data_IF_118771941284
#
_entry.id   IF_118771941284
#
_cell.length_a   1.000
_cell.length_b   1.000
_cell.length_c   1.000
_cell.angle_alpha   90.00
_cell.angle_beta   90.00
_cell.angle_gamma   90.00
#
_symmetry.space_group_name_H-M   'P 1'
#
loop_
_entity.id
_entity.type
_entity.pdbx_description
1 polymer ?
#
# COMPACT_ATOMS: atom_id res chain seq x y z
N UNK A 1 -19.97 3.18 29.32
CA UNK A 1 -19.74 3.12 30.26
C UNK A 1 -19.23 2.02 30.88
N UNK A 2 -17.76 1.64 31.38
CA UNK A 2 -17.63 0.59 31.58
C UNK A 2 -17.36 0.90 33.18
N UNK A 3 -18.18 -0.22 34.27
CA UNK A 3 -18.50 -0.46 35.14
C UNK A 3 -17.48 -1.49 36.31
N UNK A 4 -16.45 -1.12 36.76
CA UNK A 4 -16.00 -2.09 37.78
C UNK A 4 -15.60 -2.53 39.02
N UNK A 5 -16.05 -3.60 39.69
CA UNK A 5 -16.25 -3.40 41.26
C UNK A 5 -15.05 -4.83 41.99
N UNK A 6 -14.76 -4.64 42.80
CA UNK A 6 -13.78 -5.06 44.11
C UNK A 6 -14.41 -4.77 45.32
N UNK A 7 -15.07 -5.80 45.69
CA UNK A 7 -15.92 -6.03 46.83
C UNK A 7 -16.99 -4.60 47.14
N UNK A 8 -16.62 -3.42 47.95
CA UNK A 8 -16.93 -2.13 48.18
C UNK A 8 -16.92 -1.08 47.15
N UNK A 9 -15.65 -1.24 46.55
CA UNK A 9 -14.75 -0.47 45.65
C UNK A 9 -15.63 -0.15 44.01
N UNK A 10 -16.05 0.81 43.34
CA UNK A 10 -16.47 1.17 42.49
C UNK A 10 -15.60 2.22 41.32
N UNK A 11 -15.10 2.04 40.40
CA UNK A 11 -15.23 2.42 39.26
C UNK A 11 -15.95 2.72 38.63
N UNK A 12 -16.20 3.44 37.75
CA UNK A 12 -16.76 4.01 36.76
C UNK A 12 -16.22 4.67 35.68
N UNK A 13 -15.78 4.70 34.53
CA UNK A 13 -14.83 5.10 33.26
C UNK A 13 -16.19 5.61 31.69
N UNK A 14 -16.13 6.42 31.52
CA UNK A 14 -16.63 6.82 29.81
C UNK A 14 -15.57 6.21 29.28
N UNK A 15 -15.98 5.08 28.11
CA UNK A 15 -15.37 5.02 26.90
C UNK A 15 -15.94 5.64 25.83
N UNK A 16 -15.33 5.48 24.83
CA UNK A 16 -15.86 5.98 23.40
C UNK A 16 -15.71 4.94 22.34
N UNK A 17 -16.98 4.61 22.17
CA UNK A 17 -17.03 3.20 20.99
C UNK A 17 -16.47 4.17 19.61
N UNK A 18 -15.50 4.13 18.44
CA UNK A 18 -15.59 4.47 17.23
C UNK A 18 -15.55 3.34 16.35
N UNK A 19 -16.68 3.11 15.02
CA UNK A 19 -17.05 2.06 14.60
C UNK A 19 -16.35 2.62 12.92
N UNK A 20 -15.47 2.02 12.32
CA UNK A 20 -15.08 2.58 11.19
C UNK A 20 -15.05 1.44 10.03
N UNK A 21 -15.39 1.31 8.77
CA UNK A 21 -14.94 0.73 7.73
C UNK A 21 -13.45 0.90 7.50
N UNK A 22 -13.14 -0.58 7.66
CA UNK A 22 -11.63 -0.27 6.73
C UNK A 22 -11.43 -0.91 6.60
N UNK A 23 -10.23 -1.87 5.57
CA UNK A 23 -9.42 -2.97 5.30
C UNK A 23 -8.94 -3.58 6.50
N UNK A 24 -9.38 -4.32 7.48
CA UNK A 24 -8.83 -4.99 8.43
C UNK A 24 -7.63 -5.89 8.35
N UNK A 25 -6.70 -5.51 9.05
CA UNK A 25 -5.69 -6.53 8.91
C UNK A 25 -5.58 -7.91 9.36
N UNK A 26 -5.18 -8.66 9.44
CA UNK A 26 -5.18 -10.14 9.61
C UNK A 26 -4.29 -10.82 10.35
N UNK A 27 -2.96 -9.92 10.18
CA UNK A 27 -1.35 -10.98 10.67
C UNK A 27 -0.68 -10.59 9.40
N UNK A 28 0.56 -10.82 9.94
CA UNK A 28 1.79 -11.32 8.76
C UNK A 28 1.76 -12.09 8.35
N UNK A 29 2.81 -11.73 7.08
CA UNK A 29 3.19 -13.33 6.53
C UNK A 29 3.65 -14.37 7.63
N UNK A 30 3.03 -15.13 7.80
CA UNK A 30 3.22 -16.30 8.87
C UNK A 30 4.68 -17.16 8.55
N UNK A 31 5.00 -18.18 9.31
CA UNK A 31 6.45 -18.84 8.97
C UNK A 31 7.12 -18.69 7.43
N UNK A 32 8.30 -18.08 7.29
CA UNK A 32 9.05 -18.30 6.21
C UNK A 32 9.36 -19.91 6.31
N UNK A 33 9.12 -20.65 5.44
CA UNK A 33 9.19 -22.06 5.55
C UNK A 33 10.28 -22.61 4.17
N UNK A 34 10.34 -22.10 3.16
CA UNK A 34 11.09 -22.63 2.09
C UNK A 34 11.37 -21.71 1.24
N UNK A 35 12.90 -21.27 0.29
CA UNK A 35 12.88 -20.80 -0.76
C UNK A 35 13.47 -21.69 -1.49
N UNK A 36 13.41 -21.42 -3.26
CA UNK A 36 13.84 -22.64 -3.67
C UNK A 36 13.67 -21.94 -5.50
N UNK A 37 13.77 -22.79 -6.54
CA UNK A 37 13.78 -21.87 -7.86
C UNK A 37 13.72 -23.57 -8.72
N UNK A 38 12.97 -22.94 -9.97
CA UNK A 38 13.06 -24.54 -10.81
C UNK A 38 13.13 -23.76 -11.95
N UNK A 39 14.00 -24.54 -12.85
CA UNK A 39 14.45 -24.28 -14.02
C UNK A 39 13.06 -24.94 -15.26
N UNK A 40 12.71 -23.79 -16.10
CA UNK A 40 11.60 -24.24 -16.81
C UNK A 40 11.87 -25.97 -17.33
N UNK A 41 10.49 -26.27 -17.36
CA UNK A 41 10.18 -27.53 -17.50
C UNK A 41 10.99 -28.48 -16.76
N UNK A 42 11.74 -28.45 -15.48
CA UNK A 42 12.05 -29.09 -14.30
C UNK A 42 10.68 -28.77 -13.48
N UNK A 43 11.65 -29.58 -12.26
CA UNK A 43 10.70 -29.91 -11.00
C UNK A 43 11.71 -28.32 -9.52
N UNK A 44 10.80 -28.00 -8.91
CA UNK A 44 11.25 -27.16 -8.08
C UNK A 44 12.30 -27.97 -6.94
N UNK A 45 13.46 -27.18 -7.01
CA UNK A 45 14.51 -27.62 -6.02
C UNK A 45 15.44 -25.82 -5.39
N UNK A 46 15.54 -26.07 -4.01
CA UNK A 46 16.44 -25.28 -3.21
C UNK A 46 17.55 -24.59 -4.57
N UNK A 47 17.81 -23.51 -3.90
CA UNK A 47 18.62 -22.48 -4.85
C UNK A 47 20.04 -23.16 -4.89
N UNK A 48 20.77 -23.13 -5.86
CA UNK A 48 21.62 -23.67 -6.74
C UNK A 48 22.76 -22.67 -6.94
N UNK A 49 23.50 -22.65 -6.41
CA UNK A 49 24.95 -21.44 -6.93
C UNK A 49 25.23 -21.52 -8.32
N UNK A 50 25.16 -22.17 -8.80
CA UNK A 50 25.43 -22.51 -10.70
C UNK A 50 24.49 -21.82 -11.31
N UNK A 51 22.75 -22.05 -10.96
CA UNK A 51 22.12 -21.48 -11.71
C UNK A 51 22.11 -19.79 -11.68
N UNK A 52 22.95 -18.76 -10.40
CA UNK A 52 22.78 -17.89 -10.15
C UNK A 52 21.48 -17.27 -9.64
N UNK A 53 20.59 -17.84 -9.60
CA UNK A 53 19.00 -17.39 -8.68
C UNK A 53 19.43 -16.88 -7.61
N UNK A 54 18.76 -16.13 -7.16
CA UNK A 54 19.01 -15.40 -5.89
C UNK A 54 17.17 -15.19 -5.20
N UNK A 55 17.21 -14.81 -3.95
CA UNK A 55 16.26 -14.72 -2.98
C UNK A 55 16.58 -14.61 -1.34
N UNK A 56 16.66 -12.86 -1.80
CA UNK A 56 17.15 -12.51 -0.19
C UNK A 56 16.37 -10.79 0.09
N UNK A 57 16.10 -10.58 1.66
CA UNK A 57 15.67 -9.28 1.68
C UNK A 57 16.95 -8.40 2.08
N UNK A 58 16.82 -6.94 1.44
CA UNK A 58 17.61 -6.10 1.06
C UNK A 58 16.77 -4.68 0.36
N UNK A 59 17.65 -3.62 0.66
CA UNK A 59 17.12 -2.31 0.19
C UNK A 59 17.33 -2.60 -1.50
N UNK A 60 16.14 -1.57 -2.03
CA UNK A 60 16.09 -1.43 -3.76
C UNK A 60 15.37 -0.54 -4.15
N UNK A 61 16.13 0.13 -4.78
CA UNK A 61 15.21 1.25 -5.89
C UNK A 61 14.44 0.58 -6.93
N UNK A 62 13.25 1.01 -7.04
CA UNK A 62 12.28 1.11 -8.20
C UNK A 62 11.89 2.01 -8.50
N UNK A 63 12.06 2.98 -9.66
CA UNK A 63 11.79 4.38 -9.91
C UNK A 63 12.53 5.48 -9.23
N UNK A 64 13.41 5.21 -8.68
CA UNK A 64 14.03 5.98 -7.99
C UNK A 64 13.13 5.75 -6.29
N UNK A 65 12.72 5.01 -5.86
CA UNK A 65 12.13 4.71 -4.71
C UNK A 65 12.42 3.74 -3.98
N UNK A 66 13.79 4.25 -3.19
CA UNK A 66 14.10 2.60 -2.29
C UNK A 66 12.66 2.68 -1.41
N UNK A 67 13.04 0.87 -1.36
CA UNK A 67 11.74 0.16 -0.18
C UNK A 67 12.66 -1.05 0.39
N UNK A 68 12.64 -1.32 1.63
CA UNK A 68 12.93 -2.89 2.18
C UNK A 68 11.91 -3.55 1.31
N UNK A 69 12.43 -4.35 0.84
CA UNK A 69 11.98 -5.82 -0.34
C UNK A 69 12.70 -7.09 0.06
N UNK A 70 11.54 -7.98 -0.27
CA UNK A 70 12.44 -9.25 -0.61
C UNK A 70 12.86 -9.42 -2.20
N UNK A 71 14.12 -9.31 -2.27
CA UNK A 71 14.32 -9.40 -4.05
C UNK A 71 14.61 -10.62 -4.57
N UNK A 72 14.26 -10.77 -5.58
CA UNK A 72 14.57 -11.97 -6.34
C UNK A 72 14.85 -11.92 -7.63
N UNK A 73 15.68 -12.45 -8.26
CA UNK A 73 16.23 -13.23 -9.43
C UNK A 73 16.01 -14.67 -9.81
N UNK A 74 15.50 -14.66 -10.91
CA UNK A 74 14.87 -15.96 -11.42
C UNK A 74 16.80 -17.05 -11.66
N UNK A 75 16.80 -18.13 -12.07
CA UNK A 75 17.55 -18.32 -12.61
C UNK A 75 18.30 -17.53 -14.21
N UNK A 76 19.70 -17.52 -14.25
CA UNK A 76 19.86 -17.00 -15.42
C UNK A 76 21.18 -18.21 -16.37
N UNK A 77 21.42 -18.99 -15.24
CA UNK A 77 22.74 -19.83 -15.73
C UNK A 77 22.43 -20.93 -15.39
N UNK A 78 22.76 -21.24 -16.42
CA UNK A 78 22.25 -23.11 -16.46
C UNK A 78 20.68 -23.55 -17.33
N UNK A 79 20.21 -22.29 -17.48
CA UNK A 79 18.92 -22.15 -17.51
C UNK A 79 18.43 -21.22 -16.93
N UNK A 80 16.86 -20.98 -17.18
CA UNK A 80 15.43 -19.82 -17.37
C UNK A 80 14.82 -20.46 -16.40
N UNK A 81 13.56 -19.77 -15.96
CA UNK A 81 13.03 -20.46 -15.09
C UNK A 81 12.27 -19.46 -13.89
N UNK A 82 12.16 -19.53 -12.73
CA UNK A 82 11.58 -19.05 -11.70
C UNK A 82 12.16 -19.17 -10.63
N UNK A 83 12.48 -18.31 -9.45
CA UNK A 83 12.78 -18.11 -8.06
C UNK A 83 11.63 -17.95 -7.11
N UNK A 84 11.38 -18.52 -5.48
CA UNK A 84 10.28 -18.40 -4.88
C UNK A 84 10.60 -18.50 -3.59
N UNK A 85 9.92 -18.30 -3.09
CA UNK A 85 9.37 -17.78 -1.33
C UNK A 85 8.45 -18.10 -1.14
N UNK A 86 8.53 -19.13 0.38
CA UNK A 86 7.23 -19.94 0.74
C UNK A 86 7.07 -19.39 2.04
N UNK A 87 5.67 -18.86 2.65
CA UNK A 87 5.27 -18.60 3.92
C UNK A 87 4.41 -19.12 4.38
N UNK A 88 4.43 -20.35 5.57
CA UNK A 88 3.18 -21.19 6.42
C UNK A 88 2.46 -20.36 6.87
N UNK A 89 1.16 -19.74 7.09
CA UNK A 89 0.14 -19.59 7.69
C UNK A 89 -1.21 -19.67 7.90
N UNK A 90 -1.90 -19.60 8.73
CA UNK A 90 -2.92 -19.69 9.33
C UNK A 90 -3.87 -18.70 8.75
N UNK A 91 -5.27 -18.66 7.68
CA UNK A 91 -5.86 -17.87 7.44
C UNK A 91 -7.12 -17.91 8.61
N UNK A 92 -8.04 -17.00 9.20
CA UNK A 92 -9.00 -16.64 9.93
C UNK A 92 -10.15 -17.07 9.45
N UNK A 93 -10.73 -18.07 10.68
CA UNK A 93 -11.85 -18.50 10.11
C UNK A 93 -12.58 -17.37 9.56
N UNK A 94 -14.01 -17.24 8.62
CA UNK A 94 -14.87 -16.16 8.26
C UNK A 94 -14.42 -15.02 8.35
N UNK A 95 -13.12 -14.90 7.85
CA UNK A 95 -12.43 -13.22 7.26
C UNK A 95 -12.10 -13.80 5.45
N UNK A 96 -13.18 -13.27 4.79
CA UNK A 96 -12.13 -13.73 3.53
C UNK A 96 -11.02 -12.24 3.44
N UNK A 97 -9.62 -13.12 2.91
CA UNK A 97 -8.28 -12.91 3.02
C UNK A 97 -8.15 -12.31 1.52
N UNK A 98 -7.19 -11.38 1.82
CA UNK A 98 -6.27 -11.34 0.83
C UNK A 98 -4.80 -10.73 0.92
N UNK A 99 -3.74 -11.12 0.20
CA UNK A 99 -2.93 -10.67 0.00
C UNK A 99 -2.26 -9.15 -0.79
N UNK A 100 -2.15 -8.60 -0.14
CA UNK A 100 -1.79 -6.99 -1.18
C UNK A 100 -0.43 -7.12 -0.72
N UNK A 101 0.02 -6.38 -1.99
CA UNK A 101 1.85 -5.73 -1.54
C UNK A 101 2.06 -4.83 -2.85
N UNK A 102 3.39 -4.49 -2.80
CA UNK A 102 4.12 -3.41 -3.93
C UNK A 102 4.93 -4.17 -4.80
N UNK A 103 5.22 -4.28 -5.95
CA UNK A 103 6.18 -5.35 -6.58
C UNK A 103 6.63 -4.29 -7.92
N UNK A 104 8.25 -4.48 -7.95
CA UNK A 104 8.98 -3.17 -8.97
C UNK A 104 10.12 -4.59 -9.45
N UNK A 105 10.48 -3.66 -10.57
CA UNK A 105 12.01 -4.30 -11.07
C UNK A 105 12.86 -3.09 -10.58
N UNK A 106 13.72 -3.84 -9.98
CA UNK A 106 14.68 -2.55 -9.73
C UNK A 106 15.51 -1.75 -10.65
N UNK A 107 15.62 -0.60 -10.23
CA UNK A 107 16.54 0.21 -11.11
C UNK A 107 17.78 0.20 -11.70
N UNK A 108 18.58 0.15 -12.35
CA UNK A 108 19.83 -0.17 -12.76
C UNK A 108 20.14 -1.20 -14.67
N UNK A 109 19.44 -1.56 -14.30
CA UNK A 109 19.47 -2.90 -15.45
C UNK A 109 18.55 -2.68 -17.03
N UNK A 110 18.53 -4.15 -17.60
CA UNK A 110 18.32 -3.86 -18.75
C UNK A 110 16.79 -4.04 -18.82
N UNK A 111 15.58 -3.51 -19.86
CA UNK A 111 14.60 -3.97 -19.50
C UNK A 111 14.06 -5.25 -19.29
N UNK A 112 14.31 -6.10 -20.43
CA UNK A 112 14.15 -7.09 -21.12
C UNK A 112 12.82 -7.32 -21.69
N UNK A 113 12.17 -8.16 -21.58
CA UNK A 113 10.92 -8.62 -21.59
C UNK A 113 10.03 -8.47 -20.32
N UNK A 114 10.71 -8.79 -19.42
CA UNK A 114 10.37 -8.31 -17.55
C UNK A 114 9.89 -9.27 -16.86
N UNK A 115 8.82 -9.04 -15.87
CA UNK A 115 9.12 -10.20 -14.79
C UNK A 115 7.68 -10.82 -14.72
N UNK A 116 7.54 -11.77 -14.28
CA UNK A 116 6.16 -12.60 -14.08
C UNK A 116 5.84 -12.46 -12.45
N UNK A 117 5.31 -11.87 -12.16
CA UNK A 117 5.09 -12.23 -10.71
C UNK A 117 3.66 -12.69 -10.17
N UNK A 118 3.96 -13.91 -9.55
CA UNK A 118 3.18 -14.73 -9.65
C UNK A 118 2.44 -15.06 -7.84
N UNK A 119 1.84 -15.03 -7.55
CA UNK A 119 1.37 -15.60 -6.05
C UNK A 119 0.19 -17.16 -6.06
N UNK A 120 0.86 -17.49 -5.71
CA UNK A 120 0.55 -19.39 -5.31
C UNK A 120 0.00 -19.75 -4.08
N UNK A 121 -1.12 -20.42 -3.77
CA UNK A 121 -1.56 -21.06 -2.50
C UNK A 121 -1.17 -22.76 -2.80
N UNK A 122 -0.53 -23.12 -1.76
CA UNK A 122 0.10 -24.75 -1.66
C UNK A 122 -1.53 -24.96 -0.39
N UNK A 123 -2.15 -25.61 -0.96
CA UNK A 123 -3.21 -26.17 0.32
C UNK A 123 -2.75 -27.18 1.34
N UNK A 124 -3.06 -28.14 2.12
CA UNK A 124 -2.66 -29.33 2.68
C UNK A 124 -2.33 -30.54 2.11
N UNK A 125 -3.39 -30.80 1.38
CA UNK A 125 -3.24 -32.02 0.20
C UNK A 125 -2.00 -31.34 -0.74
N UNK A 126 -1.47 -30.81 -0.84
CA UNK A 126 -0.32 -30.34 -1.80
C UNK A 126 -0.70 -29.68 -3.20
N UNK A 127 -1.84 -29.00 -3.25
CA UNK A 127 -2.52 -28.74 -4.73
C UNK A 127 -1.69 -27.10 -4.67
N UNK A 128 -1.16 -26.84 -5.73
CA UNK A 128 -1.19 -25.90 -5.57
C UNK A 128 -2.00 -24.82 -6.71
N UNK A 129 -2.23 -23.61 -5.97
CA UNK A 129 -3.53 -22.76 -7.12
C UNK A 129 -2.61 -21.54 -7.16
N UNK A 130 -2.73 -21.15 -8.51
CA UNK A 130 -1.85 -19.36 -8.78
C UNK A 130 -3.19 -18.75 -8.27
N UNK A 131 -3.16 -17.82 -7.64
CA UNK A 131 -4.37 -16.91 -7.30
C UNK A 131 -4.11 -15.51 -7.70
N UNK A 132 -3.09 -14.95 -8.17
CA UNK A 132 -2.48 -13.85 -8.60
C UNK A 132 -1.38 -13.97 -9.18
N UNK A 133 -1.42 -13.08 -10.66
CA UNK A 133 -0.35 -12.68 -11.47
C UNK A 133 -0.28 -11.27 -12.15
N UNK A 134 0.78 -10.72 -12.43
CA UNK A 134 1.13 -9.19 -13.14
C UNK A 134 2.22 -9.44 -13.62
N UNK A 135 2.53 -9.38 -14.72
CA UNK A 135 3.63 -9.60 -15.41
C UNK A 135 4.16 -7.32 -15.32
N UNK A 136 5.35 -7.27 -15.21
CA UNK A 136 5.99 -5.93 -14.50
C UNK A 136 7.21 -5.76 -15.27
N UNK A 137 7.12 -4.54 -16.30
CA UNK A 137 8.62 -4.57 -17.08
C UNK A 137 9.04 -2.92 -16.67
N UNK A 138 8.18 -2.21 -15.82
CA UNK A 138 8.35 -1.06 -15.41
C UNK A 138 9.79 -1.17 -14.63
N UNK A 139 10.69 0.31 -14.73
CA UNK A 139 11.79 0.08 -13.19
C UNK A 139 10.42 1.16 -12.07
N UNK A 140 9.87 1.18 -11.85
CA UNK A 140 8.57 1.26 -10.67
C UNK A 140 8.52 0.49 -10.47
N UNK A 141 7.58 1.17 -9.02
CA UNK A 141 6.62 0.23 -7.89
C UNK A 141 5.69 0.15 -9.18
N UNK A 142 4.94 -1.04 -8.57
CA UNK A 142 3.19 -1.18 -8.87
C UNK A 142 2.41 -2.32 -8.06
N UNK A 143 1.21 -2.43 -8.36
CA UNK A 143 0.55 -3.10 -6.96
C UNK A 143 0.23 -4.62 -7.57
N UNK A 144 0.38 -5.60 -6.56
CA UNK A 144 -0.70 -6.91 -6.88
C UNK A 144 -1.48 -7.12 -5.60
N UNK A 145 -2.57 -8.03 -5.69
CA UNK A 145 -3.48 -8.52 -5.01
C UNK A 145 -3.60 -9.90 -5.26
N UNK A 146 -3.88 -10.81 -4.27
CA UNK A 146 -4.24 -12.31 -4.03
C UNK A 146 -5.35 -12.06 -3.61
N UNK A 147 -6.66 -12.80 -4.26
CA UNK A 147 -7.69 -13.64 -3.37
C UNK A 147 -7.49 -14.79 -2.51
N UNK A 148 -7.92 -14.79 -1.33
CA UNK A 148 -7.12 -15.68 -0.37
C UNK A 148 -8.68 -16.25 0.23
N UNK A 149 -9.54 -15.62 -0.07
CA UNK A 149 -10.72 -16.13 0.30
C UNK A 149 -11.33 -17.62 0.20
N UNK A 150 -10.90 -18.81 -0.91
CA UNK A 150 -11.45 -20.01 -1.16
C UNK A 150 -10.82 -20.68 0.01
N UNK A 151 -9.99 -20.14 0.45
CA UNK A 151 -8.76 -20.75 1.73
C UNK A 151 -9.13 -20.35 3.27
N UNK A 152 -10.37 -19.70 3.26
CA UNK A 152 -10.48 -18.92 4.81
C UNK A 152 -10.40 -20.22 5.96
N UNK A 153 -9.78 -19.96 7.07
CA UNK A 153 -10.32 -20.64 8.05
C UNK A 153 -9.01 -22.12 8.12
N UNK A 154 -8.19 -21.87 6.30
CA UNK A 154 -7.38 -22.94 6.89
C UNK A 154 -5.65 -22.98 6.83
N UNK A 155 -5.02 -23.50 7.28
CA UNK A 155 -3.30 -23.62 7.36
C UNK A 155 -3.05 -23.77 5.74
N UNK A 156 -2.56 -22.78 5.20
CA UNK A 156 -1.76 -22.73 3.80
C UNK A 156 -0.23 -22.57 3.90
N UNK A 157 0.65 -22.70 2.26
CA UNK A 157 1.88 -22.22 1.91
C UNK A 157 1.28 -21.41 1.22
N UNK A 158 1.64 -20.35 0.93
CA UNK A 158 1.45 -18.92 0.41
C UNK A 158 3.09 -18.91 -0.29
N UNK A 159 3.09 -19.04 -1.66
CA UNK A 159 4.73 -18.64 -2.86
C UNK A 159 4.14 -17.62 -3.24
N UNK A 160 5.15 -16.42 -3.21
CA UNK A 160 5.86 -15.52 -3.68
C UNK A 160 6.55 -16.10 -5.17
N UNK A 161 6.22 -15.84 -6.09
CA UNK A 161 6.90 -16.58 -6.97
C UNK A 161 7.49 -15.16 -8.56
N UNK A 162 8.79 -15.21 -8.69
CA UNK A 162 9.20 -14.26 -9.68
C UNK A 162 9.81 -15.50 -10.71
N UNK A 163 9.09 -15.05 -12.11
CA UNK A 163 9.66 -15.84 -12.91
C UNK A 163 9.36 -15.16 -14.10
N UNK A 164 10.55 -15.73 -14.79
CA UNK A 164 11.04 -15.06 -16.38
C UNK A 164 10.31 -14.37 -16.56
N UNK A 165 9.92 -13.61 -18.02
CA UNK A 165 9.17 -13.19 -18.83
C UNK A 165 8.84 -13.98 -19.96
N UNK A 166 7.29 -13.71 -20.30
CA UNK A 166 7.05 -14.39 -21.78
C UNK A 166 7.99 -15.10 -22.54
N UNK A 167 8.92 -14.27 -22.81
CA UNK A 167 9.75 -14.68 -23.88
C UNK A 167 11.27 -15.28 -23.08
N UNK A 168 10.93 -15.85 -22.01
CA UNK A 168 12.38 -16.96 -21.14
C UNK A 168 13.09 -15.52 -21.24
N UNK A 169 13.28 -14.42 -21.29
CA UNK A 169 14.33 -13.57 -21.45
C UNK A 169 14.47 -12.96 -19.49
N UNK A 170 15.56 -13.45 -19.22
CA UNK A 170 15.90 -13.50 -17.74
C UNK A 170 16.67 -12.00 -17.39
N UNK A 171 17.25 -11.06 -18.36
CA UNK A 171 17.88 -10.12 -18.63
C UNK A 171 16.95 -9.12 -17.68
N UNK A 172 17.92 -9.11 -16.31
CA UNK A 172 17.55 -8.48 -14.87
C UNK A 172 16.63 -8.56 -14.57
N UNK A 173 16.13 -9.05 -14.39
CA UNK A 173 14.82 -9.88 -13.70
C UNK A 173 14.68 -9.46 -12.28
N UNK A 174 15.20 -8.32 -11.84
CA UNK A 174 15.42 -7.75 -10.59
C UNK A 174 13.99 -7.61 -9.84
N UNK A 175 13.69 -8.62 -9.33
CA UNK A 175 12.14 -8.50 -8.75
C UNK A 175 12.07 -8.21 -7.41
N UNK A 176 11.40 -7.16 -7.52
CA UNK A 176 11.40 -7.01 -5.50
C UNK A 176 9.62 -6.41 -4.93
N UNK A 177 9.49 -7.82 -4.07
CA UNK A 177 8.58 -7.47 -3.45
C UNK A 177 8.56 -6.55 -2.06
N UNK A 178 8.03 -5.53 -1.68
CA UNK A 178 7.83 -4.65 -0.44
C UNK A 178 6.13 -4.62 0.00
N UNK A 179 5.90 -4.09 0.92
CA UNK A 179 5.13 -3.51 1.53
C UNK A 179 3.85 -4.71 1.25
N UNK A 180 4.18 -6.24 1.98
CA UNK A 180 3.42 -7.50 1.84
C UNK A 180 2.06 -7.47 3.13
N UNK A 181 1.29 -6.99 2.79
CA UNK A 181 0.05 -7.14 4.02
C UNK A 181 -1.05 -8.44 3.79
N UNK A 182 -1.11 -8.59 4.64
CA UNK A 182 -2.25 -9.93 4.85
C UNK A 182 -3.83 -9.20 5.69
N UNK A 183 -4.46 -9.32 5.09
CA UNK A 183 -5.87 -8.06 5.06
C UNK A 183 -7.27 -8.46 4.85
N UNK A 184 -8.54 -7.85 5.19
CA UNK A 184 -9.82 -8.31 4.32
C UNK A 184 -10.08 -8.08 3.36
N UNK A 185 -10.09 -8.78 2.31
CA UNK A 185 -10.18 -8.75 0.99
C UNK A 185 -11.48 -7.20 0.29
N UNK A 186 -12.55 -7.41 0.93
CA UNK A 186 -13.26 -5.77 1.37
C UNK A 186 -13.51 -5.30 2.49
N UNK A 187 -13.57 -4.05 3.35
CA UNK A 187 -13.12 -3.58 3.80
C UNK A 187 -14.54 -3.62 5.07
N UNK A 188 -14.31 -3.97 6.73
CA UNK A 188 -15.06 -4.43 7.08
C UNK A 188 -15.52 -3.11 8.28
N UNK A 189 -16.74 -3.31 8.57
CA UNK A 189 -16.75 -2.43 10.37
C UNK A 189 -15.88 -3.08 11.27
N UNK A 190 -14.54 -1.95 12.11
CA UNK A 190 -14.40 -2.54 12.83
C UNK A 190 -14.65 -1.17 13.99
N UNK A 191 -15.18 -2.25 15.20
CA UNK A 191 -15.27 -1.14 16.34
C UNK A 191 -14.28 -1.05 17.32
N UNK A 192 -13.70 -0.31 17.52
CA UNK A 192 -12.49 -0.18 18.50
C UNK A 192 -12.88 1.03 20.08
N UNK A 193 -12.80 0.58 21.23
CA UNK A 193 -12.70 1.19 22.51
C UNK A 193 -11.54 1.88 22.84
N UNK A 194 -12.52 3.28 22.99
CA UNK A 194 -10.85 4.38 23.67
C UNK A 194 -11.62 4.53 24.60
N UNK A 195 -10.69 5.57 25.44
CA UNK A 195 -10.73 5.61 26.88
C UNK A 195 -10.70 7.70 26.92
N UNK A 196 -10.47 7.54 25.65
CA UNK A 196 -10.44 9.63 25.19
C UNK A 196 -11.53 9.70 24.17
N UNK A 197 -11.76 10.59 24.08
CA UNK A 197 -12.70 11.23 22.83
C UNK A 197 -11.93 10.89 21.67
N UNK A 198 -11.98 10.32 20.66
CA UNK A 198 -11.88 9.82 19.32
C UNK A 198 -12.28 10.49 18.20
N UNK A 199 -11.65 10.51 17.14
CA UNK A 199 -12.70 11.00 15.85
C UNK A 199 -12.56 10.08 14.98
N UNK A 200 -13.55 9.89 14.08
CA UNK A 200 -13.76 9.48 12.74
C UNK A 200 -12.32 10.23 11.61
N UNK A 201 -11.24 9.19 11.07
CA UNK A 201 -10.75 8.63 10.58
C UNK A 201 -11.01 9.38 8.95
N UNK A 202 -12.43 9.25 8.42
CA UNK A 202 -12.84 9.68 7.27
C UNK A 202 -14.25 10.56 7.68
N UNK A 203 -14.75 11.63 6.52
CA UNK A 203 -16.14 12.71 6.64
C UNK A 203 -16.17 12.57 5.16
N UNK A 204 -17.54 12.46 5.41
CA UNK A 204 -18.20 12.77 3.45
C UNK A 204 -17.56 14.15 2.98
N UNK A 205 -17.15 13.60 1.85
CA UNK A 205 -16.69 14.75 0.46
C UNK A 205 -17.64 15.87 0.88
N UNK A 206 -17.14 16.61 0.38
CA UNK A 206 -17.69 17.97 -0.36
C UNK A 206 -19.05 18.06 -1.41
N UNK A 207 -18.90 16.84 -2.45
CA UNK A 207 -19.73 16.91 -3.67
C UNK A 207 -20.48 15.42 -2.64
N UNK A 208 -21.95 16.05 -3.05
CA UNK A 208 -22.76 14.85 -2.82
C UNK A 208 -22.87 13.93 -4.21
N UNK A 209 -23.00 14.29 -5.24
CA UNK A 209 -22.66 12.88 -6.55
C UNK A 209 -22.14 11.97 -5.61
N UNK A 210 -22.70 10.85 -6.70
CA UNK A 210 -21.58 9.45 -6.52
C UNK A 210 -21.07 9.19 -8.06
N UNK A 211 -20.45 8.05 -8.47
CA UNK A 211 -20.07 7.62 -9.56
C UNK A 211 -19.17 6.03 -9.16
N UNK A 212 -19.29 5.60 -10.45
CA UNK A 212 -18.99 3.99 -10.16
C UNK A 212 -17.29 4.34 -10.33
N UNK A 213 -16.32 3.30 -9.42
CA UNK A 213 -15.05 3.81 -10.05
C UNK A 213 -14.90 3.55 -11.26
N UNK A 214 -15.17 3.27 -12.60
CA UNK A 214 -15.17 2.82 -13.95
C UNK A 214 -15.33 4.34 -14.19
N UNK A 215 -16.24 5.02 -13.61
CA UNK A 215 -16.59 6.12 -13.79
C UNK A 215 -15.73 7.49 -13.36
N UNK A 216 -14.84 7.13 -12.47
CA UNK A 216 -13.57 8.19 -11.52
C UNK A 216 -12.78 7.61 -12.47
N UNK A 217 -12.34 6.63 -13.06
CA UNK A 217 -11.10 6.37 -13.80
C UNK A 217 -11.15 7.18 -14.89
N UNK A 218 -12.40 7.19 -15.65
CA UNK A 218 -13.01 8.23 -16.95
C UNK A 218 -13.19 9.78 -16.84
N UNK A 219 -12.64 9.62 -15.39
CA UNK A 219 -12.71 11.57 -15.09
C UNK A 219 -11.77 12.27 -16.09
N UNK A 220 -12.78 13.24 -16.54
CA UNK A 220 -11.38 14.74 -17.39
C UNK A 220 -10.78 15.09 -16.22
N UNK A 221 -10.91 15.54 -14.78
CA UNK A 221 -10.08 15.85 -14.00
C UNK A 221 -10.02 15.37 -12.98
N UNK A 222 -9.20 14.92 -12.60
CA UNK A 222 -8.99 15.03 -11.04
C UNK A 222 -7.78 15.96 -9.91
N UNK A 223 -8.24 16.06 -8.94
CA UNK A 223 -7.68 17.06 -8.57
C UNK A 223 -7.14 16.20 -6.48
N UNK A 224 -6.05 16.29 -5.94
CA UNK A 224 -5.92 15.94 -4.54
C UNK A 224 -5.98 17.21 -4.08
N UNK A 225 -6.46 17.29 -3.00
CA UNK A 225 -6.82 18.40 -2.33
C UNK A 225 -6.42 17.71 -0.24
N UNK A 226 -5.91 19.06 0.10
CA UNK A 226 -4.69 18.67 1.13
C UNK A 226 -5.22 20.14 2.36
N UNK A 227 -5.02 19.98 3.59
CA UNK A 227 -4.52 21.12 4.32
C UNK A 227 -3.22 20.80 4.45
N UNK A 228 -1.99 21.87 4.70
CA UNK A 228 -1.39 22.02 5.38
C UNK A 228 -0.51 23.25 6.25
N UNK A 229 0.13 22.94 6.94
CA UNK A 229 1.19 24.18 7.42
C UNK A 229 2.52 23.55 7.97
N UNK A 230 3.28 24.87 7.62
CA UNK A 230 5.21 24.58 6.98
C UNK A 230 5.36 24.00 6.13
N UNK A 231 4.42 23.44 5.05
CA UNK A 231 4.61 22.67 4.08
C UNK A 231 5.56 23.48 2.63
N UNK A 232 6.59 23.43 2.18
CA UNK A 232 7.39 24.23 1.21
C UNK A 232 7.11 23.47 -0.35
N UNK A 233 7.55 24.03 -1.27
CA UNK A 233 8.02 23.18 -2.85
C UNK A 233 8.81 24.05 -3.34
N UNK A 234 9.82 24.91 -2.54
CA UNK A 234 11.12 25.06 -2.55
C UNK A 234 12.72 24.30 -2.45
N UNK A 235 13.57 24.03 -3.24
CA UNK A 235 14.42 23.29 -3.17
C UNK A 235 15.22 24.14 -1.44
N UNK A 236 15.84 23.66 -0.40
CA UNK A 236 15.61 21.98 -0.77
C UNK A 236 14.49 20.81 -0.05
N UNK A 237 13.45 22.18 0.41
CA UNK A 237 12.10 21.53 0.76
C UNK A 237 10.90 21.08 -0.22
N UNK A 238 10.92 19.76 -0.80
CA UNK A 238 10.08 19.06 -2.22
C UNK A 238 10.10 18.30 -1.05
N UNK A 239 8.51 17.72 -1.25
CA UNK A 239 7.77 16.70 -0.61
C UNK A 239 7.27 16.10 -1.96
N UNK A 240 6.92 15.00 -2.00
CA UNK A 240 6.29 14.34 -2.97
C UNK A 240 5.07 13.27 -2.98
N UNK A 241 3.96 13.41 -3.17
CA UNK A 241 2.95 12.28 -3.37
C UNK A 241 2.75 11.34 -4.76
N UNK A 242 2.47 10.13 -3.75
CA UNK A 242 2.24 8.69 -5.01
C UNK A 242 0.79 7.94 -4.30
N UNK A 243 0.21 7.95 -5.55
CA UNK A 243 -1.22 7.39 -4.91
C UNK A 243 -0.76 5.37 -6.09
N UNK A 244 -1.19 5.00 -4.83
CA UNK A 244 -1.13 3.27 -5.22
C UNK A 244 0.32 3.11 -6.03
N UNK A 245 1.40 3.60 -5.30
CA UNK A 245 2.93 3.55 -5.91
C UNK A 245 3.23 5.07 -7.23
N UNK A 246 1.93 5.37 -7.85
CA UNK A 246 2.26 6.38 -8.93
C UNK A 246 1.97 7.12 -8.52
N UNK A 247 3.56 7.89 -8.83
CA UNK A 247 4.01 9.60 -8.65
C UNK A 247 2.74 10.43 -8.98
N UNK A 248 2.25 11.27 -8.58
CA UNK A 248 1.50 12.49 -8.59
C UNK A 248 2.41 13.80 -8.74
N UNK A 249 3.45 13.78 -8.49
CA UNK A 249 4.24 15.04 -8.15
C UNK A 249 4.61 15.60 -7.06
N UNK A 250 5.61 16.86 -7.13
CA UNK A 250 5.34 17.67 -6.13
C UNK A 250 4.31 18.45 -5.15
N UNK A 251 4.15 18.07 -4.04
CA UNK A 251 3.21 19.30 -3.56
C UNK A 251 3.18 20.39 -3.38
N UNK A 252 2.46 20.94 -3.65
CA UNK A 252 2.57 22.45 -3.69
C UNK A 252 2.69 23.39 -2.21
N UNK A 253 3.23 24.39 -2.26
CA UNK A 253 3.56 24.61 -1.22
C UNK A 253 2.22 24.99 0.16
N UNK A 254 2.24 24.74 1.27
CA UNK A 254 0.98 24.63 1.97
C UNK A 254 1.29 25.37 3.37
N UNK A 255 1.96 26.44 3.58
CA UNK A 255 2.57 26.86 5.13
C UNK A 255 1.57 27.21 6.26
N UNK A 256 0.38 28.04 5.73
CA UNK A 256 -0.28 28.15 6.77
C UNK A 256 0.59 29.05 7.81
N UNK A 257 -0.35 29.34 9.20
CA UNK A 257 0.43 31.07 9.94
C UNK A 257 0.69 29.34 11.50
N UNK A 258 1.74 29.32 11.48
CA UNK A 258 2.53 28.06 12.45
C UNK A 258 2.36 28.49 14.00
N UNK A 259 2.42 29.84 13.97
CA UNK A 259 2.13 30.61 15.79
C UNK A 259 0.98 30.91 15.79
N UNK A 260 -0.14 30.71 14.87
CA UNK A 260 -1.73 30.96 14.99
C UNK A 260 -2.87 29.97 14.76
N UNK A 261 -2.11 28.48 14.40
CA UNK A 261 -2.74 27.48 13.98
C UNK A 261 -3.57 27.04 12.75
N UNK A 262 -3.40 28.09 11.95
CA UNK A 262 -3.77 28.52 10.74
C UNK A 262 -3.00 27.49 9.39
N UNK A 263 -4.06 26.84 9.41
CA UNK A 263 -4.45 26.00 8.05
C UNK A 263 -4.34 26.22 6.92
N UNK A 264 -3.56 25.82 5.21
CA UNK A 264 -3.89 26.56 3.71
C UNK A 264 -4.52 25.43 3.28
N UNK A 265 -4.88 25.33 2.23
CA UNK A 265 -5.07 24.48 1.64
C UNK A 265 -4.16 24.06 0.01
N UNK A 266 -4.08 23.02 0.00
CA UNK A 266 -3.21 22.59 -1.53
C UNK A 266 -3.67 21.90 -2.30
N UNK A 267 -3.54 21.49 -3.33
CA UNK A 267 -4.14 21.31 -4.47
C UNK A 267 -3.03 20.90 -5.83
N UNK A 268 -2.99 19.31 -5.83
CA UNK A 268 -2.57 18.96 -6.84
C UNK A 268 -2.90 17.36 -8.10
N UNK A 269 -3.01 18.05 -8.98
CA UNK A 269 -3.87 17.18 -10.16
C UNK A 269 -3.11 16.08 -9.95
N UNK A 270 -4.04 14.88 -10.33
CA UNK A 270 -4.00 13.17 -10.74
C UNK A 270 -3.55 13.27 -11.80
N UNK A 271 -2.39 12.43 -12.58
CA UNK A 271 -1.99 12.26 -13.49
C UNK A 271 -2.83 10.94 -13.96
N UNK A 272 -2.90 10.99 -15.60
CA UNK A 272 -3.69 9.91 -15.89
C UNK A 272 -3.38 8.15 -15.37
N UNK A 273 -1.94 8.32 -15.36
CA UNK A 273 -1.44 7.07 -14.95
C UNK A 273 -2.19 6.44 -13.45
N UNK A 274 -2.12 7.39 -13.13
CA UNK A 274 -3.26 7.34 -11.45
C UNK A 274 -4.57 7.56 -11.05
N UNK A 275 -5.13 7.96 -12.06
CA UNK A 275 -6.64 7.22 -12.23
C UNK A 275 -6.45 6.04 -13.09
N UNK A 276 -5.73 5.64 -14.02
CA UNK A 276 -5.63 4.11 -14.20
C UNK A 276 -5.42 3.21 -13.02
N UNK A 277 -4.64 3.45 -12.07
CA UNK A 277 -4.69 2.44 -10.89
C UNK A 277 -5.73 2.74 -10.06
N UNK A 278 -6.66 3.60 -10.22
CA UNK A 278 -7.43 3.84 -8.57
C UNK A 278 -8.41 2.93 -8.44
N UNK A 279 -8.47 2.55 -7.09
CA UNK A 279 -9.33 1.28 -6.64
C UNK A 279 -10.21 2.20 -5.58
N UNK A 280 -11.36 1.37 -5.04
CA UNK A 280 -12.45 1.73 -3.88
C UNK A 280 -11.37 2.26 -3.04
N UNK A 281 -10.28 1.15 -2.47
CA UNK A 281 -9.48 1.98 -1.21
C UNK A 281 -8.21 1.60 -1.90
N UNK A 282 -7.28 3.42 -1.47
CA UNK A 282 -6.24 3.51 -1.97
C UNK A 282 -5.15 4.17 -1.16
N UNK A 283 -4.06 3.73 -1.47
CA UNK A 283 -3.01 4.41 -0.71
C UNK A 283 -2.73 5.75 -0.97
N UNK A 284 -2.06 6.79 0.11
CA UNK A 284 -1.76 7.88 -0.51
C UNK A 284 -0.10 7.84 0.15
N UNK A 285 0.88 7.80 -0.24
CA UNK A 285 2.02 8.34 0.43
C UNK A 285 2.68 9.74 0.10
N UNK A 286 3.09 10.16 1.13
CA UNK A 286 3.99 11.52 0.75
C UNK A 286 5.04 10.91 1.73
N UNK A 287 6.43 10.80 0.26
CA UNK A 287 7.67 11.04 0.40
C UNK A 287 8.20 12.53 0.58
N UNK A 288 8.87 12.81 1.47
CA UNK A 288 9.55 14.31 1.80
C UNK A 288 11.43 13.79 2.14
N UNK A 289 12.02 14.00 0.44
CA UNK A 289 13.19 13.32 0.71
C UNK A 289 13.68 15.06 0.81
N UNK A 290 13.17 16.08 0.56
CA UNK A 290 13.92 17.15 0.79
C UNK A 290 13.69 17.81 2.94
N UNK A 291 13.57 16.83 3.97
CA UNK A 291 13.30 16.47 4.80
C UNK A 291 12.99 17.84 5.16
N UNK A 292 11.62 18.44 5.04
CA UNK A 292 10.36 19.43 4.84
C UNK A 292 10.20 19.49 6.76
N UNK A 293 9.70 20.54 7.59
CA UNK A 293 9.23 20.18 8.80
C UNK A 293 7.85 20.41 8.22
N UNK A 294 6.69 19.70 7.87
CA UNK A 294 5.23 20.44 7.84
C UNK A 294 4.78 19.37 8.96
N UNK A 295 2.48 19.78 8.62
CA UNK A 295 1.80 19.11 9.10
C UNK A 295 0.68 19.19 7.56
N UNK A 296 -0.32 18.00 7.78
CA UNK A 296 -0.86 17.95 6.87
C UNK A 296 -2.08 16.68 7.27
N UNK A 297 -3.28 17.39 6.90
CA UNK A 297 -4.67 16.32 6.87
C UNK A 297 -5.82 17.44 5.98
N UNK A 298 -6.84 16.32 6.30
CA UNK A 298 -7.86 16.59 5.28
C UNK A 298 -7.60 16.33 3.69
N UNK A 299 -7.17 15.30 3.75
CA UNK A 299 -6.79 14.78 2.10
C UNK A 299 -7.84 14.05 1.58
N UNK A 300 -8.28 14.73 0.40
CA UNK A 300 -9.69 14.09 -0.69
C UNK A 300 -9.30 14.32 -1.87
N UNK A 301 -10.19 13.41 -2.83
CA UNK A 301 -10.27 13.65 -4.55
C UNK A 301 -11.57 14.31 -5.23
N UNK A 302 -11.08 15.66 -5.39
CA UNK A 302 -12.43 16.04 -6.29
C UNK A 302 -12.16 15.75 -7.72
N UNK A 303 -13.20 15.23 -8.09
CA UNK A 303 -13.30 14.26 -9.94
C UNK A 303 -14.09 15.17 -10.68
N UNK A 304 -14.33 15.53 -11.91
CA UNK A 304 -14.94 16.41 -12.42
C UNK A 304 -15.15 15.13 -13.94
N UNK A 305 -16.48 14.69 -14.00
CA UNK A 305 -16.29 13.37 -15.12
C UNK A 305 -17.17 14.22 -16.28
N UNK A 306 -17.12 13.57 -17.63
CA UNK A 306 -17.71 14.08 -19.05
C UNK A 306 -18.48 14.63 -19.21
N UNK A 307 -19.91 14.20 -17.83
CA UNK A 307 -21.13 14.54 -18.09
C UNK A 307 -21.17 16.44 -17.39
N UNK A 308 -20.41 16.45 -16.49
CA UNK A 308 -20.15 17.28 -16.05
C UNK A 308 -20.56 17.86 -14.22
N UNK A 309 -20.78 16.50 -13.98
CA UNK A 309 -20.59 16.09 -12.46
C UNK A 309 -19.23 16.27 -11.68
N UNK A 310 -19.33 16.61 -10.55
CA UNK A 310 -18.21 16.89 -9.72
C UNK A 310 -18.54 16.26 -8.37
N UNK A 311 -17.51 14.92 -8.00
CA UNK A 311 -17.57 14.10 -7.18
C UNK A 311 -16.46 13.99 -6.35
N UNK A 312 -16.58 13.55 -5.19
CA UNK A 312 -15.59 12.98 -4.31
C UNK A 312 -15.49 12.12 -3.62
N UNK A 313 -14.32 11.85 -3.35
CA UNK A 313 -13.54 10.79 -2.46
C UNK A 313 -13.92 11.35 -0.98
N UNK A 314 -14.08 10.54 0.42
CA UNK A 314 -14.22 10.71 1.39
C UNK A 314 -13.23 11.78 2.04
N UNK A 315 -13.13 12.70 2.62
CA UNK A 315 -12.52 13.43 3.29
C UNK A 315 -11.26 12.60 4.24
N UNK A 316 -10.10 12.62 4.11
CA UNK A 316 -9.09 11.52 5.36
C UNK A 316 -8.97 12.48 6.35
N UNK A 317 -9.22 12.73 7.94
CA UNK A 317 -9.31 13.79 8.72
C UNK A 317 -8.28 13.62 9.54
N UNK A 318 -7.06 12.60 9.80
CA UNK A 318 -5.92 12.34 10.40
C UNK A 318 -5.27 13.40 10.39
N UNK A 319 -4.68 14.37 11.00
CA UNK A 319 -3.48 15.32 10.84
C UNK A 319 -2.31 14.02 11.13
N UNK A 320 -1.10 14.45 10.17
CA UNK A 320 0.35 13.98 10.26
C UNK A 320 1.42 14.85 10.71
N UNK A 321 2.46 14.78 10.73
CA UNK A 321 3.72 15.75 11.16
C UNK A 321 4.25 14.93 11.02
N UNK A 322 5.60 15.56 10.45
CA UNK A 322 6.89 15.40 10.46
C UNK A 322 7.85 16.42 10.19
N UNK A 323 8.94 16.17 11.12
CA UNK A 323 9.89 14.71 12.14
C UNK A 323 8.26 15.04 13.27
N UNK A 324 8.24 14.18 14.19
CA UNK A 324 7.91 13.97 15.07
C UNK A 324 7.79 14.83 16.11
N UNK A 325 9.14 15.67 16.38
CA UNK A 325 9.82 16.63 17.25
C UNK A 325 9.39 18.20 16.62
N UNK A 326 8.51 18.21 15.61
CA UNK A 326 8.40 19.35 14.97
C UNK A 326 7.47 20.10 16.17
N UNK A 327 7.57 21.02 16.42
CA UNK A 327 6.49 21.83 17.90
C UNK A 327 5.14 22.28 17.56
N UNK A 328 5.16 22.53 16.10
CA UNK A 328 3.95 23.43 15.33
C UNK A 328 2.98 22.54 14.56
N UNK A 329 3.53 21.21 14.83
CA UNK A 329 2.89 20.46 13.90
C UNK A 329 1.48 19.87 15.13
N UNK A 330 0.38 19.18 14.42
CA UNK A 330 -0.30 18.35 15.22
C UNK A 330 -0.45 16.90 14.39
N UNK A 331 -1.21 15.83 15.41
CA UNK A 331 -1.51 14.81 14.41
C UNK A 331 -0.43 13.38 15.04
N UNK A 332 -0.51 12.74 13.54
CA UNK A 332 0.47 11.68 14.28
C UNK A 332 1.76 11.52 13.95
N UNK A 333 2.60 11.71 14.62
CA UNK A 333 4.24 11.97 14.03
C UNK A 333 5.11 10.71 13.33
N UNK A 334 5.14 11.59 12.43
CA UNK A 334 6.01 10.20 11.80
C UNK A 334 8.27 10.73 11.17
N UNK A 335 8.87 10.01 11.50
CA UNK A 335 9.92 9.99 11.39
C UNK A 335 10.53 10.31 9.93
N UNK A 336 11.54 11.02 9.13
CA UNK A 336 12.10 11.38 8.04
C UNK A 336 12.29 10.23 7.21
N UNK A 337 12.72 9.36 8.31
CA UNK A 337 12.86 8.03 7.53
C UNK A 337 11.39 6.95 6.57
N UNK A 338 10.93 7.47 7.19
CA UNK A 338 9.19 7.11 6.94
C UNK A 338 8.51 7.46 6.01
N UNK A 339 8.03 7.35 4.76
CA UNK A 339 6.80 8.11 4.24
C UNK A 339 5.65 8.38 4.87
N UNK A 340 4.61 9.31 5.19
CA UNK A 340 3.42 9.45 5.69
C UNK A 340 2.44 9.13 4.74
N UNK A 341 1.66 7.66 5.29
CA UNK A 341 1.37 6.76 4.51
C UNK A 341 -0.41 7.07 5.34
N UNK A 342 -1.85 7.20 4.37
CA UNK A 342 -3.19 7.04 4.84
C UNK A 342 -3.97 6.89 3.63
N UNK A 343 -4.96 5.94 3.96
CA UNK A 343 -5.82 6.00 3.05
C UNK A 343 -6.92 6.99 2.36
N UNK A 344 -6.80 6.66 0.94
CA UNK A 344 -8.00 7.73 0.20
C UNK A 344 -9.20 6.67 -0.37
N UNK A 345 -10.39 6.73 0.07
CA UNK A 345 -11.53 6.06 -0.38
C UNK A 345 -12.29 6.69 -1.04
N UNK A 346 -11.99 6.09 -2.59
CA UNK A 346 -12.85 6.93 -3.66
C UNK A 346 -14.53 6.41 -3.59
N UNK A 347 -15.19 7.29 -3.64
CA UNK A 347 -16.66 6.55 -4.00
C UNK A 347 -17.02 5.64 -4.81
N UNK A 348 -16.92 4.89 -4.57
CA UNK A 348 -17.66 3.70 -5.36
C UNK A 348 -18.93 2.80 -4.98
N UNK A 349 -20.11 2.96 -5.38
CA UNK A 349 -21.19 2.45 -4.57
C UNK A 349 -20.83 0.60 -4.01
#
# INVERSE_FOLDING_TARGET
MLKLSAGELGMNRPLWLKTERELVPLGGLGEHVATGQCLRGGKETPIQPANRTQVLHTERACGGVEKPCLFMHPPYAGGVGYAFAAYRLALPAGAKAALRCSIGKADGGDRGDGIAFKVAVVAADGKETLVAQRQWTEFAWGTLEADLSPWAGKEVTLKLIADVGPADDSSADWACWADLRLESLTPQLRTTLHERAVSLRRRPGPHAAKASLDELRKARRAVLHFEGIGLQNGPPYVSQALLNQVPLGDLPSAGGDERKGVWTGGQLPLPPAALAELKVWNTLAIRNPGRDNFAVRNFWVEFELSDGRKVSSEITTPAYRQPPAWPHGEGTGVPFERDIELEIVACGN
#
